data_IF_385263007328
#
_entry.id   IF_385263007328
#
_cell.length_a   1.000
_cell.length_b   1.000
_cell.length_c   1.000
_cell.angle_alpha   90.00
_cell.angle_beta   90.00
_cell.angle_gamma   90.00
#
_symmetry.space_group_name_H-M   'P 1'
#
loop_
_entity.id
_entity.type
_entity.pdbx_description
1 polymer ?
#
# COMPACT_ATOMS: atom_id res chain seq x y z
N UNK A 1 -21.40 -26.51 35.40
CA UNK A 1 -20.79 -27.07 34.52
C UNK A 1 -19.51 -25.94 33.88
N UNK A 2 -18.60 -25.26 34.09
CA UNK A 2 -17.93 -24.13 34.23
C UNK A 2 -16.92 -24.42 32.91
N UNK A 3 -17.58 -23.35 31.83
CA UNK A 3 -16.94 -23.01 30.69
C UNK A 3 -15.78 -22.48 31.13
N UNK A 4 -14.48 -22.98 30.54
CA UNK A 4 -13.12 -22.77 30.49
C UNK A 4 -13.26 -21.57 29.56
N UNK A 5 -13.29 -20.02 30.24
CA UNK A 5 -13.14 -19.09 29.09
C UNK A 5 -11.31 -19.09 29.58
N UNK A 6 -10.43 -19.87 28.89
CA UNK A 6 -9.47 -19.29 28.64
C UNK A 6 -8.46 -19.14 27.45
N UNK A 7 -8.00 -18.72 26.95
CA UNK A 7 -7.01 -18.16 25.58
C UNK A 7 -8.02 -17.91 24.81
N UNK A 8 -8.32 -16.60 24.66
CA UNK A 8 -7.70 -15.42 23.75
C UNK A 8 -6.21 -14.40 24.28
N UNK A 9 -5.67 -14.75 23.87
CA UNK A 9 -4.00 -13.86 24.74
C UNK A 9 -4.51 -12.63 23.50
N UNK A 10 -4.94 -11.77 24.42
CA UNK A 10 -5.46 -10.42 24.26
C UNK A 10 -4.06 -9.51 24.19
N UNK A 11 -3.28 -9.73 22.84
CA UNK A 11 -2.55 -8.55 22.49
C UNK A 11 -2.47 -7.34 22.42
N UNK A 12 -1.84 -6.52 23.63
CA UNK A 12 -2.00 -5.63 24.36
C UNK A 12 -2.09 -4.46 22.81
N UNK A 13 -3.19 -3.95 22.41
CA UNK A 13 -3.06 -2.82 21.27
C UNK A 13 -2.70 -1.86 21.30
N UNK A 14 -1.15 -1.26 20.78
CA UNK A 14 -0.43 -0.26 20.96
C UNK A 14 -1.49 1.09 21.10
N UNK A 15 -1.27 1.91 22.01
CA UNK A 15 -1.50 3.31 21.84
C UNK A 15 -2.47 3.96 20.61
N UNK A 16 -1.46 3.97 19.63
CA UNK A 16 -1.42 3.88 17.98
C UNK A 16 -2.87 3.62 17.33
N UNK A 17 -2.59 2.11 17.77
CA UNK A 17 -3.64 1.02 17.30
C UNK A 17 -4.67 1.25 17.48
N UNK A 18 -5.08 1.67 18.72
CA UNK A 18 -6.63 1.78 19.30
C UNK A 18 -7.38 2.96 18.20
N UNK A 19 -6.53 3.83 17.26
CA UNK A 19 -6.72 4.64 16.61
C UNK A 19 -7.37 4.22 14.78
N UNK A 20 -7.06 2.89 14.81
CA UNK A 20 -6.67 2.87 14.02
C UNK A 20 -8.11 1.50 13.37
N UNK A 21 -8.22 1.43 12.04
CA UNK A 21 -9.35 0.33 11.64
C UNK A 21 -9.20 -1.04 12.56
N UNK A 22 -9.77 -1.96 12.60
CA UNK A 22 -9.28 -3.00 13.29
C UNK A 22 -8.64 -4.08 12.60
N UNK A 23 -8.34 -4.23 11.56
CA UNK A 23 -7.29 -5.15 10.40
C UNK A 23 -6.47 -4.63 11.00
N UNK A 24 -5.50 -2.87 11.03
CA UNK A 24 -4.70 -2.25 11.04
C UNK A 24 -4.22 -2.37 12.43
N UNK A 25 -5.14 -2.57 13.19
CA UNK A 25 -4.71 -2.59 14.93
C UNK A 25 -4.59 -3.96 15.26
N UNK A 26 -4.91 -4.89 14.72
CA UNK A 26 -4.83 -6.43 14.64
C UNK A 26 -3.17 -6.73 14.39
N UNK A 27 -3.30 -5.93 12.92
CA UNK A 27 -1.85 -6.00 12.74
C UNK A 27 -0.45 -5.79 13.04
N UNK A 28 -1.04 -4.18 13.94
CA UNK A 28 0.06 -3.95 14.78
C UNK A 28 0.43 -4.23 15.98
N UNK A 29 -0.84 -5.16 16.52
CA UNK A 29 -0.63 -6.27 17.78
C UNK A 29 0.41 -7.08 17.35
N UNK A 30 0.32 -8.00 16.34
CA UNK A 30 0.81 -9.13 16.13
C UNK A 30 2.50 -8.64 15.76
N UNK A 31 3.09 -7.32 15.42
CA UNK A 31 4.45 -7.03 15.13
C UNK A 31 4.91 -6.34 16.23
N UNK A 32 4.17 -5.71 17.82
CA UNK A 32 4.78 -5.49 18.86
C UNK A 32 4.90 -6.85 19.61
N UNK A 33 3.94 -7.87 19.73
CA UNK A 33 4.45 -9.44 19.89
C UNK A 33 6.09 -10.10 19.69
N UNK A 34 5.79 -9.63 18.26
CA UNK A 34 7.17 -10.22 17.90
C UNK A 34 8.32 -9.65 18.24
N UNK A 35 8.06 -8.37 18.45
CA UNK A 35 9.12 -7.47 19.11
C UNK A 35 9.81 -7.65 20.34
N UNK A 36 8.53 -8.02 21.57
CA UNK A 36 8.46 -8.38 22.52
C UNK A 36 9.63 -9.76 22.64
N UNK A 37 9.22 -10.89 21.56
CA UNK A 37 9.80 -11.99 21.58
C UNK A 37 11.17 -12.05 21.00
N UNK A 38 11.61 -10.92 20.26
CA UNK A 38 12.91 -10.71 19.69
C UNK A 38 13.96 -10.09 21.37
N UNK A 39 13.14 -9.40 21.76
CA UNK A 39 13.61 -8.54 22.77
C UNK A 39 14.24 -9.33 24.27
N UNK A 40 12.95 -10.81 24.42
CA UNK A 40 13.21 -11.38 25.74
C UNK A 40 13.98 -12.40 24.91
N UNK A 41 14.88 -12.49 23.67
CA UNK A 41 15.85 -13.67 23.63
C UNK A 41 15.06 -14.50 23.08
N UNK A 42 13.87 -14.84 22.70
CA UNK A 42 13.36 -16.04 22.66
C UNK A 42 13.44 -16.57 21.05
N UNK A 43 13.83 -16.01 20.37
CA UNK A 43 14.24 -16.58 19.21
C UNK A 43 15.00 -15.17 18.67
N UNK A 44 16.40 -14.97 17.86
CA UNK A 44 16.41 -15.33 15.88
C UNK A 44 17.82 -14.64 16.23
N UNK A 45 19.06 -15.73 15.99
CA UNK A 45 20.51 -15.00 15.33
C UNK A 45 19.66 -14.63 14.08
N UNK A 46 20.46 -13.64 13.39
CA UNK A 46 20.00 -12.77 12.18
C UNK A 46 20.60 -13.62 11.08
N UNK A 47 19.59 -14.11 10.56
CA UNK A 47 19.52 -14.67 9.76
C UNK A 47 20.03 -13.78 8.32
N UNK A 48 21.28 -14.42 7.31
CA UNK A 48 21.80 -13.92 6.42
C UNK A 48 21.08 -14.11 5.19
N UNK A 49 20.04 -14.97 5.21
CA UNK A 49 19.23 -15.28 3.87
C UNK A 49 17.80 -15.72 4.46
N UNK A 50 16.72 -15.33 3.57
CA UNK A 50 15.75 -15.89 4.32
C UNK A 50 15.05 -16.47 2.76
N UNK A 51 13.96 -17.26 2.95
CA UNK A 51 13.06 -17.46 2.24
C UNK A 51 11.43 -16.75 1.97
N UNK A 52 10.79 -16.80 0.55
CA UNK A 52 9.65 -16.16 0.75
C UNK A 52 9.10 -16.13 1.89
N UNK A 53 8.08 -17.35 1.35
CA UNK A 53 7.41 -18.10 2.95
C UNK A 53 7.61 -17.81 4.68
N UNK A 54 9.18 -17.71 4.60
CA UNK A 54 9.44 -17.03 6.28
C UNK A 54 9.24 -15.82 6.45
N UNK A 55 8.25 -15.01 5.75
CA UNK A 55 7.49 -13.64 5.52
C UNK A 55 6.35 -13.84 4.88
N UNK A 56 5.96 -14.91 4.68
CA UNK A 56 4.58 -14.44 4.61
C UNK A 56 3.31 -14.49 5.46
N UNK A 57 2.67 -13.74 5.67
CA UNK A 57 1.38 -13.16 6.59
C UNK A 57 0.19 -13.37 5.57
N UNK A 58 -0.75 -13.20 6.29
CA UNK A 58 -2.11 -13.43 5.55
C UNK A 58 -3.30 -12.52 6.91
N UNK A 59 -4.43 -12.46 6.62
CA UNK A 59 -5.13 -11.84 7.42
C UNK A 59 -6.42 -11.98 6.49
N UNK A 60 -7.85 -12.56 7.92
CA UNK A 60 -8.95 -12.61 6.83
C UNK A 60 -9.88 -11.60 7.56
N UNK A 61 -11.08 -10.97 6.38
CA UNK A 61 -11.63 -10.48 6.71
C UNK A 61 -13.23 -10.90 6.91
N UNK A 62 -13.76 -11.93 7.88
CA UNK A 62 -14.96 -12.37 8.17
C UNK A 62 -16.04 -11.37 7.73
N UNK A 63 -16.48 -10.75 6.92
CA UNK A 63 -17.20 -10.10 6.01
C UNK A 63 -18.90 -10.78 6.12
N UNK A 64 -18.91 -11.92 5.92
CA UNK A 64 -20.30 -12.41 6.27
C UNK A 64 -20.67 -12.96 7.59
N UNK A 65 -19.90 -12.86 8.30
CA UNK A 65 -20.79 -12.96 10.12
C UNK A 65 -20.17 -11.94 11.01
N UNK A 66 -19.35 -11.03 10.02
CA UNK A 66 -19.21 -9.40 11.40
C UNK A 66 -19.90 -8.60 10.31
N UNK A 67 -20.82 -8.29 10.60
CA UNK A 67 -21.51 -6.64 9.68
C UNK A 67 -21.21 -5.32 10.06
N UNK A 68 -20.71 -4.93 11.13
CA UNK A 68 -19.73 -3.84 11.51
C UNK A 68 -18.08 -3.68 10.96
N UNK A 69 -17.99 -5.03 11.08
CA UNK A 69 -16.65 -4.71 10.19
C UNK A 69 -17.01 -4.55 8.56
N UNK A 70 -17.76 -5.18 8.27
CA UNK A 70 -18.34 -4.82 6.63
C UNK A 70 -18.69 -4.01 6.47
N UNK A 71 -19.30 -3.10 7.24
CA UNK A 71 -19.87 -1.70 7.09
C UNK A 71 -19.03 -0.93 7.09
N UNK A 72 -17.54 -1.21 7.86
CA UNK A 72 -16.32 -0.28 8.09
C UNK A 72 -15.92 -0.07 6.67
N UNK A 73 -15.70 -1.47 5.29
CA UNK A 73 -14.90 -1.17 4.42
C UNK A 73 -16.40 -1.38 2.89
N UNK A 74 -17.35 -0.83 3.28
CA UNK A 74 -18.31 -0.43 2.60
C UNK A 74 -18.33 1.44 1.95
N UNK A 75 -18.30 1.34 0.97
CA UNK A 75 -18.62 2.65 0.25
C UNK A 75 -20.42 2.95 0.00
N UNK A 76 -20.69 4.44 -0.01
CA UNK A 76 -21.62 4.73 -0.20
C UNK A 76 -22.99 4.25 -1.60
N UNK A 77 -21.99 3.17 -2.09
CA UNK A 77 -22.60 2.69 -3.20
C UNK A 77 -22.79 1.39 -3.24
N UNK A 78 -22.58 0.71 -2.07
CA UNK A 78 -22.64 -0.69 -0.81
C UNK A 78 -21.41 -1.36 -2.07
N UNK A 79 -20.24 -0.44 -2.59
CA UNK A 79 -19.26 -1.76 -2.88
C UNK A 79 -18.05 -1.51 -1.69
N UNK A 80 -17.06 -1.89 -2.70
CA UNK A 80 -15.74 -2.33 -1.71
C UNK A 80 -14.71 -0.44 -1.54
N UNK A 81 -14.80 -0.14 -0.15
CA UNK A 81 -14.06 0.94 0.38
C UNK A 81 -12.63 1.09 0.07
N UNK A 82 -12.10 1.35 -1.24
CA UNK A 82 -10.73 1.17 -1.47
C UNK A 82 -9.48 1.66 -0.64
N UNK A 83 -9.84 2.82 -0.28
CA UNK A 83 -8.97 3.81 0.67
C UNK A 83 -8.72 3.11 1.94
N UNK A 84 -9.61 2.03 2.18
CA UNK A 84 -9.47 1.00 3.70
C UNK A 84 -8.66 0.18 3.27
N UNK A 85 -9.17 -0.72 2.43
CA UNK A 85 -8.08 -1.48 1.50
C UNK A 85 -6.61 -0.97 1.59
N UNK A 86 -6.22 0.14 0.91
CA UNK A 86 -5.11 0.70 0.87
C UNK A 86 -4.50 0.57 1.94
N UNK A 87 -5.32 0.99 3.20
CA UNK A 87 -4.44 1.62 4.34
C UNK A 87 -4.21 -0.15 5.11
N UNK A 88 -5.23 -0.92 4.49
CA UNK A 88 -4.76 -2.26 5.53
C UNK A 88 -3.39 -3.18 4.85
N UNK A 89 -3.28 -2.49 3.65
CA UNK A 89 -2.51 -3.01 2.15
C UNK A 89 -1.04 -2.52 3.16
N UNK A 90 -0.70 -1.65 3.23
CA UNK A 90 0.11 -0.49 3.59
C UNK A 90 1.07 -1.30 5.20
N UNK A 91 0.10 -1.52 6.02
CA UNK A 91 -0.36 -2.23 7.64
C UNK A 91 0.63 -3.47 7.38
N UNK A 92 0.08 -4.34 6.35
CA UNK A 92 0.24 -5.98 6.35
C UNK A 92 2.32 -5.68 5.75
N UNK A 93 2.06 -4.65 4.63
CA UNK A 93 2.95 -5.09 3.90
C UNK A 93 4.11 -4.39 4.62
N UNK A 94 3.87 -3.40 5.56
CA UNK A 94 4.92 -3.13 6.75
C UNK A 94 5.10 -4.20 8.14
N UNK A 95 4.51 -5.71 8.16
CA UNK A 95 4.39 -6.76 8.94
C UNK A 95 5.10 -7.96 8.55
N UNK A 96 5.37 -7.96 6.74
CA UNK A 96 5.77 -8.83 5.75
C UNK A 96 7.60 -7.91 6.14
N UNK A 97 7.66 -7.13 6.09
CA UNK A 97 8.47 -6.57 5.73
C UNK A 97 9.70 -6.49 6.85
N UNK A 98 9.21 -6.59 8.13
CA UNK A 98 9.31 -6.53 9.35
C UNK A 98 9.72 -8.15 9.91
N UNK A 99 9.04 -9.22 9.68
CA UNK A 99 9.15 -10.62 9.45
C UNK A 99 10.48 -11.21 8.56
N UNK A 100 10.74 -10.16 7.39
CA UNK A 100 11.76 -10.55 6.81
C UNK A 100 13.49 -10.63 7.39
N UNK A 101 13.13 -8.43 7.58
CA UNK A 101 14.29 -7.88 8.23
C UNK A 101 14.99 -8.43 9.55
N UNK A 102 13.85 -8.06 10.48
CA UNK A 102 13.94 -8.56 12.21
C UNK A 102 14.78 -7.67 12.57
N UNK A 103 15.35 -7.66 13.59
CA UNK A 103 16.06 -6.52 14.54
C UNK A 103 15.46 -4.74 14.63
N UNK A 104 16.26 -4.01 14.68
CA UNK A 104 16.62 -2.81 15.15
C UNK A 104 16.31 -1.88 13.81
N UNK A 105 16.17 -2.89 12.22
CA UNK A 105 16.37 -1.63 10.97
C UNK A 105 14.78 -0.49 10.93
N UNK A 106 15.52 0.69 10.54
CA UNK A 106 13.94 1.21 10.48
C UNK A 106 13.60 0.59 9.41
N UNK A 107 12.38 0.43 8.84
CA UNK A 107 11.75 -0.30 8.14
C UNK A 107 10.81 1.04 7.29
N UNK A 108 10.89 1.35 6.44
CA UNK A 108 9.63 2.74 5.80
C UNK A 108 9.58 2.44 4.22
N UNK A 109 7.89 2.52 3.79
CA UNK A 109 7.56 2.27 3.10
C UNK A 109 8.22 3.36 1.93
N UNK A 110 8.82 3.17 0.54
CA UNK A 110 9.50 3.81 -0.58
C UNK A 110 8.19 4.33 -1.21
N UNK A 111 7.39 3.40 -1.58
CA UNK A 111 6.79 3.65 -2.78
C UNK A 111 5.65 3.03 -3.04
N UNK A 112 4.58 2.65 -3.22
CA UNK A 112 3.18 1.68 -4.08
C UNK A 112 3.70 1.57 -5.31
N UNK A 113 4.07 0.67 -5.50
CA UNK A 113 4.49 0.48 -7.24
C UNK A 113 3.53 -0.16 -8.28
N UNK A 114 2.87 -0.61 -7.77
CA UNK A 114 1.54 -0.67 -8.49
C UNK A 114 0.95 -1.73 -7.95
N UNK A 115 -1.11 -1.40 -8.35
CA UNK A 115 -2.28 -1.96 -7.74
C UNK A 115 -2.78 -2.44 -8.84
N UNK A 116 -3.43 -3.22 -8.79
CA UNK A 116 -4.50 -4.11 -10.00
C UNK A 116 -5.74 -4.54 -9.39
N UNK A 117 -6.62 -3.89 -9.68
CA UNK A 117 -8.11 -4.45 -9.52
C UNK A 117 -8.61 -5.79 -11.19
N UNK A 118 -8.32 -6.56 -10.86
CA UNK A 118 -8.62 -8.13 -11.50
C UNK A 118 -9.83 -7.93 -12.67
N UNK A 119 -10.90 -8.15 -11.06
CA UNK A 119 -12.25 -8.01 -11.16
C UNK A 119 -13.01 -7.59 -10.10
N UNK A 120 -14.30 -7.10 -9.80
CA UNK A 120 -15.17 -6.94 -8.94
C UNK A 120 -15.43 -7.67 -8.23
N UNK A 121 -15.48 -7.53 -6.98
CA UNK A 121 -15.59 -8.55 -5.35
C UNK A 121 -17.15 -8.49 -4.76
N UNK A 122 -17.75 -9.08 -4.50
CA UNK A 122 -18.99 -9.12 -3.62
C UNK A 122 -18.46 -8.85 -2.44
N UNK A 123 -19.23 -8.20 -1.48
CA UNK A 123 -18.97 -7.88 0.08
C UNK A 123 -19.12 -8.83 1.01
N UNK A 124 -20.71 -9.14 0.36
CA UNK A 124 -21.20 -10.35 1.18
C UNK A 124 -19.90 -11.71 1.91
N UNK A 125 -18.99 -11.67 1.21
CA UNK A 125 -17.75 -12.77 0.88
C UNK A 125 -16.95 -12.74 1.99
N UNK A 126 -16.18 -13.41 2.38
CA UNK A 126 -14.69 -13.68 3.22
C UNK A 126 -13.89 -13.27 2.44
N UNK A 127 -12.87 -12.20 2.59
CA UNK A 127 -11.86 -11.64 2.32
C UNK A 127 -10.75 -12.35 2.77
N UNK A 128 -9.34 -12.79 2.01
CA UNK A 128 -8.46 -13.00 2.13
C UNK A 128 -7.24 -11.87 1.53
N UNK A 129 -6.50 -11.45 2.48
CA UNK A 129 -5.27 -10.77 2.10
C UNK A 129 -3.76 -11.47 2.64
N UNK A 130 -2.89 -11.52 1.79
CA UNK A 130 -1.76 -12.07 1.99
C UNK A 130 -1.01 -11.90 0.99
N UNK A 131 0.03 -11.80 1.63
CA UNK A 131 1.48 -11.49 1.11
C UNK A 131 2.81 -12.17 1.31
N UNK A 132 4.11 -11.95 0.93
CA UNK A 132 5.22 -12.23 1.02
C UNK A 132 6.36 -11.27 0.37
N UNK A 133 8.08 -11.62 0.55
CA UNK A 133 8.73 -10.08 -0.06
C UNK A 133 8.64 -11.37 -0.97
N UNK A 134 9.36 -10.80 -2.38
CA UNK A 134 8.90 -11.44 -4.16
C UNK A 134 10.48 -11.03 -4.43
N UNK A 135 11.12 -9.94 -3.76
CA UNK A 135 12.69 -9.13 -4.26
C UNK A 135 13.04 -8.76 -3.06
N UNK A 136 14.78 -8.66 -3.19
CA UNK A 136 15.45 -8.07 -2.28
C UNK A 136 16.42 -7.25 -2.81
N UNK A 137 16.97 -6.26 -2.89
CA UNK A 137 18.08 -5.98 -2.99
C UNK A 137 18.85 -5.81 -1.81
N UNK A 138 19.93 -4.34 -1.87
CA UNK A 138 20.43 -4.04 -0.67
C UNK A 138 20.27 -3.61 0.53
N UNK A 139 18.83 -2.47 0.23
CA UNK A 139 18.79 -2.15 1.69
C UNK A 139 17.18 -2.10 1.18
N UNK A 140 16.45 -2.49 -0.01
CA UNK A 140 15.24 -2.53 -0.72
C UNK A 140 14.67 -3.51 -0.97
N UNK A 141 13.37 -3.79 -0.50
CA UNK A 141 12.56 -5.04 -0.91
C UNK A 141 11.40 -4.99 -1.60
N UNK A 142 10.89 -5.23 -2.61
CA UNK A 142 9.43 -5.30 -3.00
C UNK A 142 8.86 -6.52 -2.18
N UNK A 143 7.88 -6.39 -2.07
CA UNK A 143 6.21 -6.95 -1.61
C UNK A 143 5.27 -7.05 -2.14
N UNK A 144 5.18 -8.50 -2.67
CA UNK A 144 3.40 -8.69 -3.78
C UNK A 144 2.55 -8.79 -2.69
N UNK A 145 1.50 -8.22 -2.52
CA UNK A 145 -0.03 -8.64 -1.96
C UNK A 145 -0.85 -9.04 -2.52
N UNK A 146 -1.87 -9.67 -2.25
CA UNK A 146 -2.76 -10.05 -2.97
C UNK A 146 -3.91 -10.40 -2.09
N UNK A 147 -5.46 -10.30 -2.84
CA UNK A 147 -6.52 -10.33 -2.20
C UNK A 147 -7.91 -10.76 -3.06
N UNK A 148 -8.13 -12.24 -2.20
CA UNK A 148 -8.99 -13.11 -2.65
C UNK A 148 -10.08 -13.40 -1.86
N UNK A 149 -11.17 -13.22 -2.31
CA UNK A 149 -12.54 -14.02 -1.79
C UNK A 149 -12.51 -15.28 -1.89
N UNK A 150 -13.72 -15.96 -1.02
CA UNK A 150 -14.50 -17.76 -1.09
C UNK A 150 -14.48 -18.08 -2.11
N UNK A 151 -14.07 -17.33 -3.57
CA UNK A 151 -15.20 -17.68 -4.79
C UNK A 151 -14.95 -19.45 -4.94
N UNK A 152 -15.22 -20.40 -4.74
CA UNK A 152 -15.24 -21.70 -5.40
C UNK A 152 -15.55 -21.74 -6.63
N UNK A 153 -15.91 -21.21 -6.66
CA UNK A 153 -16.21 -21.35 -9.04
C UNK A 153 -15.39 -20.48 -9.40
N UNK A 154 -14.07 -20.00 -8.96
CA UNK A 154 -13.64 -19.63 -9.95
C UNK A 154 -12.43 -20.33 -9.73
N UNK A 155 -11.65 -21.00 -11.38
CA UNK A 155 -10.55 -21.89 -11.28
C UNK A 155 -9.31 -20.85 -10.89
N UNK A 156 -8.47 -20.91 -10.20
CA UNK A 156 -7.70 -19.97 -9.98
C UNK A 156 -7.74 -18.87 -8.44
N UNK A 157 -8.34 -19.62 -7.59
CA UNK A 157 -8.43 -19.38 -6.07
C UNK A 157 -8.88 -17.77 -5.78
N UNK A 158 -10.20 -17.29 -6.44
CA UNK A 158 -10.74 -15.96 -5.72
C UNK A 158 -10.11 -14.55 -6.18
N UNK A 159 -9.00 -14.25 -6.67
CA UNK A 159 -7.86 -13.08 -6.51
C UNK A 159 -8.57 -12.13 -7.18
N UNK A 160 -8.70 -11.32 -7.01
CA UNK A 160 -9.46 -10.15 -7.68
C UNK A 160 -8.51 -9.01 -7.16
N UNK A 161 -7.66 -8.42 -6.75
CA UNK A 161 -6.74 -7.59 -6.36
C UNK A 161 -5.03 -7.79 -6.21
N UNK A 162 -3.90 -7.11 -6.93
CA UNK A 162 -2.74 -7.54 -6.40
C UNK A 162 -2.03 -6.58 -6.30
N UNK A 163 -1.64 -6.10 -5.49
CA UNK A 163 -0.40 -4.86 -4.89
C UNK A 163 1.02 -5.36 -5.03
N UNK A 164 1.91 -4.19 -5.25
CA UNK A 164 3.30 -4.41 -5.01
C UNK A 164 4.11 -2.88 -4.19
N UNK A 165 4.08 -3.42 -2.98
CA UNK A 165 5.25 -2.20 -2.35
C UNK A 165 6.33 -2.37 -2.36
N UNK A 166 7.35 -1.16 -2.11
CA UNK A 166 8.84 -1.37 -1.97
C UNK A 166 9.04 -0.72 -0.52
N UNK A 167 9.95 -1.20 0.23
CA UNK A 167 10.43 -0.63 1.73
C UNK A 167 11.73 -0.97 1.51
N UNK A 168 12.60 0.04 1.96
CA UNK A 168 13.65 0.64 2.29
C UNK A 168 14.05 0.60 3.75
N UNK A 169 15.15 -0.78 4.20
CA UNK A 169 15.54 -0.25 5.40
C UNK A 169 16.53 0.58 5.84
N UNK A 170 16.38 1.30 6.71
CA UNK A 170 17.42 2.54 7.15
C UNK A 170 17.93 2.19 8.62
N UNK A 171 19.48 3.04 8.90
CA UNK A 171 19.90 2.50 9.93
C UNK A 171 18.86 3.54 10.86
N UNK A 172 18.70 3.31 12.69
CA UNK A 172 18.15 4.21 13.38
C UNK A 172 18.32 5.14 13.66
N UNK A 173 19.80 5.16 13.87
CA UNK A 173 20.48 6.34 14.30
C UNK A 173 20.95 7.22 12.92
N UNK A 174 21.21 7.28 11.89
CA UNK A 174 21.87 7.58 10.86
C UNK A 174 21.25 8.02 9.69
N UNK A 175 20.29 6.89 9.83
CA UNK A 175 18.99 7.41 8.43
C UNK A 175 19.37 7.42 7.29
N UNK A 176 20.90 6.45 7.30
CA UNK A 176 21.27 6.20 5.97
C UNK A 176 20.52 4.40 5.52
N UNK A 177 20.83 3.83 4.30
CA UNK A 177 20.46 2.83 3.94
C UNK A 177 21.39 1.61 4.40
N UNK A 178 20.62 0.78 4.93
CA UNK A 178 21.37 -0.46 5.54
C UNK A 178 21.34 -1.09 5.32
N UNK A 179 21.35 -2.02 4.76
CA UNK A 179 21.38 -4.05 4.62
C UNK A 179 20.44 -4.62 5.26
N UNK A 180 19.98 -5.92 4.55
CA UNK A 180 18.87 -6.58 4.91
C UNK A 180 19.68 -8.29 4.74
N UNK A 181 19.13 -8.88 5.13
CA UNK A 181 18.97 -10.54 4.69
C UNK A 181 18.24 -11.13 3.33
N UNK A 182 19.31 -11.62 2.15
CA UNK A 182 19.24 -11.46 0.80
C UNK A 182 17.81 -12.59 0.77
N UNK A 183 17.39 -12.74 -0.38
CA UNK A 183 15.99 -13.35 -0.40
C UNK A 183 16.44 -14.59 -1.32
N UNK A 184 16.24 -15.84 -0.21
CA UNK A 184 16.25 -17.36 -1.64
C UNK A 184 15.02 -18.18 -1.71
N UNK A 185 14.52 -17.56 -3.37
CA UNK A 185 13.47 -18.28 -4.12
C UNK A 185 13.45 -19.56 -4.14
N UNK A 186 12.80 -20.52 -3.14
CA UNK A 186 12.94 -21.89 -3.18
C UNK A 186 11.55 -22.82 -4.66
N UNK A 187 10.92 -22.10 -5.34
CA UNK A 187 10.07 -22.14 -6.70
C UNK A 187 10.56 -21.94 -7.78
N UNK A 188 9.47 -22.18 -8.81
CA UNK A 188 10.00 -21.93 -9.76
C UNK A 188 9.25 -20.42 -10.16
N UNK A 189 8.39 -20.30 -9.37
CA UNK A 189 7.34 -19.08 -9.46
C UNK A 189 7.69 -18.10 -8.68
N UNK A 190 8.43 -18.57 -7.36
CA UNK A 190 8.99 -17.23 -6.72
C UNK A 190 10.68 -17.20 -7.05
N UNK A 191 11.30 -17.79 -8.38
CA UNK A 191 11.80 -17.01 -9.10
C UNK A 191 11.76 -16.58 -9.90
N UNK A 192 10.71 -16.96 -10.95
CA UNK A 192 10.27 -15.82 -11.44
C UNK A 192 9.40 -15.02 -10.79
N UNK A 193 8.98 -14.57 -9.90
CA UNK A 193 8.75 -12.93 -8.92
C UNK A 193 9.89 -13.10 -8.84
N UNK A 194 10.63 -13.06 -8.48
CA UNK A 194 12.29 -12.44 -8.17
C UNK A 194 12.98 -11.77 -9.23
N UNK A 195 12.99 -12.36 -10.22
CA UNK A 195 13.77 -11.99 -11.94
C UNK A 195 12.54 -10.53 -11.84
N UNK A 196 11.64 -10.63 -12.22
CA UNK A 196 10.60 -9.77 -12.53
C UNK A 196 10.53 -8.39 -11.63
N UNK A 197 10.63 -8.31 -10.23
CA UNK A 197 11.17 -7.50 -9.24
C UNK A 197 12.71 -6.72 -9.68
N UNK A 198 13.18 -7.67 -9.62
CA UNK A 198 14.90 -7.33 -10.23
C UNK A 198 14.87 -6.36 -11.16
N UNK A 199 13.99 -6.84 -12.35
CA UNK A 199 13.53 -5.91 -13.64
C UNK A 199 12.59 -4.57 -13.44
N UNK A 200 11.99 -4.44 -12.54
CA UNK A 200 11.08 -3.20 -12.22
C UNK A 200 12.30 -2.36 -11.04
N UNK A 201 13.16 -3.25 -10.10
CA UNK A 201 13.81 -2.25 -9.33
C UNK A 201 15.09 -1.32 -10.24
N UNK A 202 15.53 -2.51 -11.71
CA UNK A 202 16.55 -1.48 -12.39
C UNK A 202 15.66 -0.69 -13.49
N UNK A 203 14.53 -0.49 -13.53
CA UNK A 203 13.71 -0.21 -14.33
C UNK A 203 13.68 1.73 -13.86
N UNK A 204 13.31 1.42 -12.51
CA UNK A 204 12.99 2.14 -11.30
C UNK A 204 14.29 3.46 -11.58
N UNK A 205 15.31 2.66 -11.37
CA UNK A 205 16.62 3.31 -11.03
C UNK A 205 17.04 3.86 -12.30
N UNK A 206 16.83 3.28 -13.60
CA UNK A 206 16.86 4.11 -15.30
C UNK A 206 16.24 5.11 -14.99
N UNK A 207 14.67 5.17 -14.72
CA UNK A 207 13.64 6.32 -14.61
C UNK A 207 14.49 7.22 -13.93
N UNK A 208 14.92 7.29 -12.92
CA UNK A 208 15.75 7.98 -11.75
C UNK A 208 16.75 8.79 -12.39
N UNK A 209 17.46 8.10 -13.37
CA UNK A 209 18.78 8.86 -14.20
C UNK A 209 18.21 9.82 -15.36
N UNK A 210 17.20 9.03 -15.80
CA UNK A 210 16.71 10.01 -16.94
C UNK A 210 15.79 11.19 -16.43
N UNK A 211 16.20 11.95 -16.06
CA UNK A 211 15.13 13.39 -15.45
C UNK A 211 14.99 14.16 -16.76
N UNK A 212 14.94 13.84 -17.78
CA UNK A 212 14.10 14.11 -19.04
C UNK A 212 12.76 14.83 -19.05
N UNK A 213 13.63 16.01 -19.77
CA UNK A 213 11.85 16.91 -19.88
C UNK A 213 11.12 16.07 -20.87
N UNK A 214 9.34 15.81 -19.54
CA UNK A 214 8.06 14.93 -20.38
C UNK A 214 8.06 15.44 -21.27
N UNK A 215 8.28 16.34 -22.00
CA UNK A 215 7.88 16.93 -22.64
C UNK A 215 8.61 18.50 -23.41
N UNK A 216 9.11 18.08 -24.69
CA UNK A 216 10.44 19.09 -25.56
C UNK A 216 9.15 20.67 -25.98
N UNK A 217 10.22 21.56 -26.35
CA UNK A 217 9.69 23.00 -26.10
C UNK A 217 8.65 23.01 -26.91
N UNK A 218 9.29 22.39 -28.10
CA UNK A 218 8.10 22.57 -29.49
C UNK A 218 6.49 21.96 -28.79
N UNK A 219 6.26 20.78 -28.33
CA UNK A 219 5.14 20.24 -27.80
C UNK A 219 4.81 21.16 -26.58
N UNK A 220 5.35 21.82 -25.86
CA UNK A 220 4.67 22.49 -24.93
C UNK A 220 4.15 23.79 -25.40
N UNK A 221 4.80 24.64 -26.46
CA UNK A 221 4.18 25.43 -27.70
C UNK A 221 3.14 25.41 -27.88
N UNK A 222 3.08 24.27 -29.13
CA UNK A 222 1.65 23.42 -29.28
C UNK A 222 0.83 23.47 -28.58
N UNK A 223 1.40 23.17 -27.27
CA UNK A 223 -0.20 22.62 -26.26
C UNK A 223 -0.56 24.20 -25.75
N UNK A 224 0.21 25.18 -25.56
CA UNK A 224 0.02 26.23 -24.76
C UNK A 224 -0.80 27.25 -26.00
N UNK A 225 -0.45 26.75 -27.47
CA UNK A 225 -1.21 27.91 -28.62
C UNK A 225 -2.51 27.23 -28.25
N UNK A 226 -3.02 26.03 -28.48
CA UNK A 226 -4.12 24.66 -28.47
C UNK A 226 -4.97 25.27 -26.98
N UNK A 227 -4.36 25.72 -26.30
CA UNK A 227 -5.04 26.57 -24.21
C UNK A 227 -5.30 27.27 -24.33
N UNK A 228 -4.74 28.87 -25.55
CA UNK A 228 -4.75 30.04 -26.18
C UNK A 228 -6.27 30.40 -25.77
N UNK A 229 -7.44 29.90 -26.71
CA UNK A 229 -8.74 29.88 -26.67
C UNK A 229 -9.74 29.92 -25.75
N UNK A 230 -9.16 28.95 -24.72
CA UNK A 230 -9.46 28.53 -23.76
C UNK A 230 -8.96 29.52 -22.26
N UNK A 231 -8.11 29.88 -22.50
CA UNK A 231 -7.53 31.17 -21.35
C UNK A 231 -8.30 32.28 -21.72
N UNK A 232 -8.13 33.42 -22.88
CA UNK A 232 -8.15 34.43 -23.56
C UNK A 232 -9.96 34.59 -24.02
N UNK A 233 -10.55 33.64 -24.42
CA UNK A 233 -11.84 33.73 -25.18
C UNK A 233 -12.74 32.84 -24.91
N UNK A 234 -12.98 32.28 -23.96
CA UNK A 234 -13.88 30.99 -23.32
C UNK A 234 -15.00 30.87 -24.21
N UNK A 235 -15.86 31.77 -24.66
CA UNK A 235 -16.71 31.87 -25.60
C UNK A 235 -16.58 31.23 -26.93
N UNK A 236 -15.09 30.94 -27.55
CA UNK A 236 -14.94 30.34 -28.87
C UNK A 236 -14.15 28.96 -28.44
N UNK A 237 -14.36 28.41 -27.52
CA UNK A 237 -13.33 27.66 -26.87
C UNK A 237 -14.16 26.22 -27.56
N UNK A 238 -13.60 25.26 -27.58
CA UNK A 238 -14.03 23.78 -27.83
C UNK A 238 -14.94 23.27 -26.30
N UNK A 239 -16.35 23.46 -26.53
CA UNK A 239 -16.51 23.24 -25.33
C UNK A 239 -16.80 21.45 -24.31
N UNK A 240 -16.14 20.79 -25.34
CA UNK A 240 -15.47 19.69 -24.91
C UNK A 240 -14.22 19.71 -23.96
N UNK A 241 -13.79 21.04 -24.21
CA UNK A 241 -12.16 21.16 -23.65
C UNK A 241 -12.04 22.14 -22.76
N UNK A 242 -11.55 21.62 -21.74
CA UNK A 242 -11.72 22.32 -19.67
C UNK A 242 -9.71 22.63 -19.57
N UNK A 243 -9.76 23.34 -18.96
CA UNK A 243 -8.54 23.98 -18.29
C UNK A 243 -8.21 22.75 -17.32
N UNK A 244 -7.21 21.86 -17.42
CA UNK A 244 -6.82 21.22 -16.18
C UNK A 244 -6.39 21.76 -14.50
N UNK A 245 -6.43 23.32 -14.40
CA UNK A 245 -6.15 23.68 -13.23
C UNK A 245 -7.70 24.03 -12.59
N UNK A 246 -8.72 23.84 -13.76
CA UNK A 246 -10.42 24.06 -13.02
C UNK A 246 -11.47 23.06 -12.88
N UNK A 247 -9.82 21.87 -13.06
CA UNK A 247 -10.32 20.22 -12.66
C UNK A 247 -9.74 20.18 -11.50
N UNK A 248 -8.67 20.82 -10.93
CA UNK A 248 -8.01 20.69 -9.75
C UNK A 248 -8.74 21.14 -8.68
N UNK A 249 -8.83 19.56 -7.52
CA UNK A 249 -9.05 19.65 -5.65
C UNK A 249 -8.20 19.99 -5.02
N UNK A 250 -8.05 20.31 -4.33
CA UNK A 250 -7.48 20.14 -3.02
C UNK A 250 -7.75 20.17 -1.60
N UNK A 251 -7.26 19.32 -0.92
CA UNK A 251 -7.47 18.96 0.93
C UNK A 251 -6.64 19.37 1.31
N UNK A 252 -6.34 20.54 2.35
CA UNK A 252 -5.65 20.57 3.41
C UNK A 252 -6.05 19.89 5.16
N UNK A 253 -4.89 19.13 5.73
CA UNK A 253 -5.32 19.16 7.37
C UNK A 253 -3.67 18.67 8.18
N UNK A 254 -3.98 19.13 8.97
CA UNK A 254 -2.92 18.90 10.45
C UNK A 254 -3.31 17.42 10.62
N UNK A 255 -1.77 17.01 10.51
CA UNK A 255 -1.84 15.35 10.85
C UNK A 255 -1.76 15.16 12.70
N UNK A 256 -2.60 15.01 13.50
CA UNK A 256 -2.80 14.81 14.40
C UNK A 256 -1.70 13.60 15.30
N UNK A 257 -1.39 13.34 16.36
CA UNK A 257 -0.73 12.24 16.94
C UNK A 257 -1.24 10.73 16.71
N UNK A 258 -2.82 10.76 16.45
CA UNK A 258 -3.67 9.65 16.73
C UNK A 258 -3.58 9.05 14.88
N UNK A 259 -2.63 10.04 14.04
CA UNK A 259 -2.45 9.35 12.50
C UNK A 259 -1.06 8.88 12.55
N UNK A 260 -0.57 8.18 13.74
CA UNK A 260 0.85 8.23 13.71
C UNK A 260 0.95 7.00 13.64
N UNK A 261 2.36 6.05 12.84
CA UNK A 261 2.54 4.57 13.34
C UNK A 261 3.75 4.07 14.20
N UNK A 262 3.63 3.41 14.52
CA UNK A 262 4.59 2.54 15.79
C UNK A 262 5.82 3.28 15.66
N UNK A 263 6.51 3.82 14.71
CA UNK A 263 7.67 4.87 15.20
C UNK A 263 7.70 6.15 15.08
N UNK A 264 6.64 6.70 15.70
CA UNK A 264 5.88 7.98 15.75
C UNK A 264 6.18 9.19 14.56
N UNK A 265 6.37 8.19 13.26
CA UNK A 265 5.40 9.26 12.45
C UNK A 265 4.38 8.68 11.59
N UNK A 266 4.21 10.04 10.89
CA UNK A 266 2.45 9.93 10.06
C UNK A 266 2.51 8.30 9.37
N UNK A 267 1.30 7.69 9.31
CA UNK A 267 1.10 6.28 8.76
C UNK A 267 0.85 6.51 7.21
N UNK A 268 2.07 5.59 6.95
CA UNK A 268 1.82 5.64 4.99
C UNK A 268 0.59 5.39 4.70
N UNK A 269 -0.17 4.07 5.37
CA UNK A 269 -1.85 3.97 4.54
C UNK A 269 -2.37 4.51 5.35
N UNK A 270 -2.70 5.60 6.26
CA UNK A 270 -3.30 6.60 5.92
C UNK A 270 -3.30 7.85 5.18
N UNK A 271 -1.83 8.76 4.78
CA UNK A 271 -1.66 8.73 3.57
C UNK A 271 -2.49 8.88 2.14
N UNK A 272 -2.08 7.05 1.70
CA UNK A 272 -2.64 6.75 0.71
C UNK A 272 -4.11 6.75 0.61
N UNK A 273 -4.47 6.27 1.68
CA UNK A 273 -6.02 6.18 2.03
C UNK A 273 -6.85 7.97 1.45
N UNK A 274 -6.03 9.04 1.85
CA UNK A 274 -6.38 10.44 1.75
C UNK A 274 -6.36 10.82 0.36
N UNK A 275 -5.62 10.24 0.04
CA UNK A 275 -4.69 10.62 -1.75
C UNK A 275 -5.49 9.73 -2.64
N UNK A 276 -5.99 8.81 -2.35
CA UNK A 276 -7.10 8.08 -3.00
C UNK A 276 -8.55 8.63 -3.00
N UNK A 277 -8.94 8.61 -1.59
CA UNK A 277 -10.20 9.73 -1.29
C UNK A 277 -10.37 10.67 -2.18
N UNK A 278 -9.41 11.49 -2.31
CA UNK A 278 -9.28 12.75 -3.08
C UNK A 278 -9.19 12.55 -4.72
N UNK A 279 -8.61 11.59 -4.96
CA UNK A 279 -8.31 11.12 -6.67
C UNK A 279 -9.87 11.01 -6.56
N UNK A 280 -10.66 10.10 -5.80
CA UNK A 280 -12.02 9.32 -6.33
C UNK A 280 -12.82 10.79 -6.45
N UNK A 281 -12.69 11.87 -5.48
CA UNK A 281 -13.84 12.75 -5.38
C UNK A 281 -14.00 13.52 -7.03
N UNK A 282 -11.97 13.86 -7.11
CA UNK A 282 -11.82 14.86 -8.24
C UNK A 282 -12.34 13.95 -9.70
N UNK A 283 -12.61 12.52 -9.67
CA UNK A 283 -12.47 12.10 -10.81
C UNK A 283 -14.56 12.15 -10.77
N UNK A 284 -15.10 11.81 -9.82
CA UNK A 284 -16.71 12.13 -9.78
C UNK A 284 -17.06 13.19 -10.02
N UNK A 285 -16.44 14.33 -9.43
CA UNK A 285 -16.72 15.63 -9.57
C UNK A 285 -16.57 15.98 -11.06
N UNK A 286 -15.53 15.72 -11.87
CA UNK A 286 -15.06 15.80 -13.28
C UNK A 286 -15.63 15.11 -13.93
N UNK A 287 -16.12 13.79 -13.98
CA UNK A 287 -16.92 12.73 -14.63
C UNK A 287 -18.19 12.93 -14.64
N UNK A 288 -19.22 13.39 -13.65
CA UNK A 288 -20.28 13.00 -13.28
C UNK A 288 -21.23 12.00 -13.23
N UNK A 289 -19.95 11.10 -13.10
CA UNK A 289 -20.45 9.78 -12.28
C UNK A 289 -19.44 9.01 -11.67
N UNK A 290 -20.05 7.72 -11.30
CA UNK A 290 -19.42 7.21 -10.37
C UNK A 290 -18.24 6.47 -10.76
N UNK A 291 -16.75 6.70 -10.74
CA UNK A 291 -15.35 6.17 -11.27
C UNK A 291 -15.20 4.67 -10.41
N UNK A 292 -14.98 4.27 -11.86
CA UNK A 292 -14.21 2.88 -11.69
C UNK A 292 -13.26 2.68 -11.08
N UNK A 293 -12.47 2.23 -10.00
CA UNK A 293 -10.99 2.17 -10.08
C UNK A 293 -10.66 0.93 -10.55
N UNK A 294 -9.38 0.99 -11.25
CA UNK A 294 -8.32 -0.01 -12.12
C UNK A 294 -7.03 -0.62 -11.49
N UNK A 295 -6.39 0.51 -11.28
CA UNK A 295 -5.04 0.64 -11.24
C UNK A 295 -4.55 1.75 -10.63
N UNK A 296 -3.94 1.67 -9.91
CA UNK A 296 -2.29 2.10 -9.52
C UNK A 296 -1.43 2.42 -10.03
N UNK A 297 -0.32 3.27 -10.93
CA UNK A 297 0.97 3.12 -11.46
C UNK A 297 1.94 3.91 -10.75
N UNK A 298 2.94 3.04 -10.15
CA UNK A 298 4.22 3.72 -9.38
C UNK A 298 4.08 4.88 -8.43
N UNK A 299 2.94 5.10 -8.09
CA UNK A 299 2.72 5.96 -7.09
C UNK A 299 4.00 6.39 -6.05
N UNK A 300 4.96 7.34 -6.16
CA UNK A 300 5.65 7.61 -5.13
C UNK A 300 5.36 8.13 -3.64
N UNK A 301 5.80 7.93 -2.59
CA UNK A 301 5.93 8.70 -1.49
C UNK A 301 6.99 9.80 -1.37
N UNK A 302 7.62 10.78 -2.59
CA UNK A 302 7.94 11.49 -2.85
C UNK A 302 8.83 12.41 -1.12
N UNK A 303 9.82 12.66 -0.85
CA UNK A 303 9.93 13.44 0.47
C UNK A 303 9.50 15.19 -0.48
N UNK A 304 9.35 16.48 0.25
CA UNK A 304 8.97 17.27 -0.67
C UNK A 304 10.66 17.87 -0.71
N UNK A 305 11.18 17.68 -2.10
CA UNK A 305 12.24 18.53 -2.08
C UNK A 305 12.41 20.06 -1.28
N UNK A 306 13.12 19.67 -0.40
CA UNK A 306 13.31 21.36 0.76
C UNK A 306 12.93 21.14 2.53
N UNK A 307 12.81 20.37 3.45
CA UNK A 307 12.79 20.60 4.72
C UNK A 307 13.75 19.53 5.68
#
# INVERSE_FOLDING_TARGET
>A
MSVNEKDASTAKIPIQGQFKNPIVAKLWAMRQEMKEKERTGMEISPATSKTPSQSATEISYPFSTDEFLLESYRNPWGEMRFGRILEDLNALAGNIAFHHVQGNALIVTAGVDRIIVRRATQMDRDQHLSGKVTWVGTSSMEIRMQIADDDVATAGGGEWMEAYFTFVTLDPVTKRPTSMPSLTPETSEERAHFELGARRAQAKKRARKNKDKLVDDETADALLKQAGPLINMPSLADPHSILMTSTKMQNAMIAQSQMKNLHDRIFGGFLMRRAFELAYANCYIFGGAKPKFQEVDASRCGRPDGV
#
